data_IF_710712229447
#
_entry.id   IF_710712229447
#
_cell.length_a   1.000
_cell.length_b   1.000
_cell.length_c   1.000
_cell.angle_alpha   90.00
_cell.angle_beta   90.00
_cell.angle_gamma   90.00
#
_symmetry.space_group_name_H-M   'P 1'
#
loop_
_entity.id
_entity.type
_entity.pdbx_description
1 polymer ?
#
# COMPACT_ATOMS: atom_id res chain seq x y z
N UNK A 1 -0.68 -3.93 -15.50
CA UNK A 1 -0.80 -5.75 -15.56
C UNK A 1 -0.25 -6.31 -14.23
N UNK A 2 0.06 -7.62 -14.48
CA UNK A 2 0.53 -8.69 -13.37
C UNK A 2 2.19 -8.82 -13.94
N UNK A 3 2.76 -8.94 -12.19
CA UNK A 3 4.35 -8.97 -12.61
C UNK A 3 4.93 -10.03 -11.71
N UNK A 4 5.23 -11.12 -12.43
CA UNK A 4 5.61 -12.62 -11.37
C UNK A 4 7.08 -11.73 -10.95
N UNK A 5 7.66 -11.80 -9.14
CA UNK A 5 8.97 -11.11 -8.97
C UNK A 5 9.50 -12.19 -7.72
N UNK A 6 10.45 -12.38 -7.50
CA UNK A 6 11.09 -13.37 -6.29
C UNK A 6 11.48 -11.98 -5.49
N UNK A 7 11.44 -12.76 -4.70
CA UNK A 7 11.37 -12.32 -3.30
C UNK A 7 13.29 -12.76 -2.96
N UNK A 8 13.78 -11.80 -3.01
CA UNK A 8 15.45 -11.84 -2.42
C UNK A 8 15.56 -12.87 -0.97
N UNK A 9 17.41 -13.16 -0.80
CA UNK A 9 17.21 -13.58 0.32
C UNK A 9 17.52 -12.76 1.52
N UNK A 10 16.96 -11.47 1.35
CA UNK A 10 16.85 -10.59 2.45
C UNK A 10 15.10 -10.09 2.75
N UNK A 11 14.42 -11.20 1.88
CA UNK A 11 12.71 -11.06 2.11
C UNK A 11 12.37 -9.68 1.02
N UNK A 12 13.25 -9.36 0.71
CA UNK A 12 12.39 -8.06 -0.09
C UNK A 12 11.81 -8.41 -1.76
N UNK A 13 10.89 -7.16 -2.18
CA UNK A 13 10.18 -7.60 -3.38
C UNK A 13 10.77 -5.71 -3.74
N UNK A 14 11.19 -6.43 -5.05
CA UNK A 14 11.96 -5.26 -6.05
C UNK A 14 10.60 -4.50 -7.02
N UNK A 15 10.03 -3.94 -6.75
CA UNK A 15 8.50 -2.92 -6.78
C UNK A 15 8.57 -2.75 -8.49
N UNK A 16 10.37 -2.26 -8.25
CA UNK A 16 10.49 -2.01 -9.94
C UNK A 16 10.61 -2.29 -11.19
N UNK A 17 10.46 -4.20 -10.41
CA UNK A 17 9.95 -4.80 -11.86
C UNK A 17 8.56 -4.77 -12.78
N UNK A 18 7.50 -3.78 -11.36
CA UNK A 18 6.26 -3.76 -12.40
C UNK A 18 6.41 -2.70 -13.56
N UNK A 19 7.45 -1.95 -13.42
CA UNK A 19 7.38 -1.32 -14.68
C UNK A 19 8.16 -1.62 -16.26
N UNK A 20 9.04 -2.98 -16.03
CA UNK A 20 9.25 -3.57 -17.21
C UNK A 20 7.62 -3.98 -17.89
N UNK A 21 6.92 -4.42 -16.82
CA UNK A 21 5.67 -4.99 -17.68
C UNK A 21 4.46 -3.89 -18.18
N UNK A 22 4.99 -3.22 -17.62
CA UNK A 22 3.81 -1.75 -17.15
C UNK A 22 4.54 -0.22 -17.36
N UNK A 23 5.05 -0.16 -18.44
CA UNK A 23 5.97 1.23 -18.20
C UNK A 23 5.00 2.61 -17.58
N UNK A 24 5.81 3.17 -16.33
CA UNK A 24 5.28 4.34 -15.67
C UNK A 24 4.60 3.77 -14.31
N UNK A 25 4.27 2.42 -14.68
CA UNK A 25 2.87 2.50 -13.26
C UNK A 25 3.45 2.67 -11.80
N UNK A 26 4.57 2.20 -11.15
CA UNK A 26 5.14 3.42 -9.96
C UNK A 26 4.54 4.70 -9.82
N UNK A 27 5.12 5.51 -11.21
CA UNK A 27 4.64 6.85 -11.02
C UNK A 27 3.45 7.08 -11.26
N UNK A 28 2.36 6.59 -11.81
CA UNK A 28 1.33 6.57 -11.54
C UNK A 28 0.55 6.02 -10.48
N UNK A 29 0.81 5.18 -9.95
CA UNK A 29 0.30 4.91 -8.84
C UNK A 29 0.59 5.72 -7.24
N UNK A 30 1.77 6.52 -7.68
CA UNK A 30 2.67 6.99 -6.90
C UNK A 30 3.39 6.47 -6.08
N UNK A 31 4.19 5.67 -5.95
CA UNK A 31 4.46 4.73 -5.56
C UNK A 31 6.15 5.36 -4.91
N UNK A 32 6.50 6.28 -4.19
CA UNK A 32 7.53 7.03 -3.85
C UNK A 32 8.39 6.74 -2.73
N UNK A 33 8.79 7.09 -1.81
CA UNK A 33 9.95 6.77 -1.07
C UNK A 33 9.25 6.05 -0.17
N UNK A 34 8.56 6.40 0.92
CA UNK A 34 7.54 6.19 1.57
C UNK A 34 5.98 4.99 1.08
N UNK A 35 5.95 3.82 1.61
CA UNK A 35 5.26 2.95 1.61
C UNK A 35 4.48 2.35 2.69
N UNK A 36 2.88 1.94 2.52
CA UNK A 36 2.59 1.27 3.93
C UNK A 36 1.93 0.07 3.22
N UNK A 37 2.05 -1.39 4.03
CA UNK A 37 1.68 -2.21 3.58
C UNK A 37 0.97 -2.36 4.61
N UNK A 38 -0.39 -3.42 4.27
CA UNK A 38 -1.79 -3.40 4.49
C UNK A 38 -1.98 -4.80 3.94
N UNK A 39 -2.42 -5.84 5.23
CA UNK A 39 -3.15 -7.10 4.92
C UNK A 39 -4.47 -7.03 4.56
N UNK A 40 -4.76 -7.58 3.61
CA UNK A 40 -6.63 -7.56 3.13
C UNK A 40 -6.42 -8.72 2.77
N UNK A 41 -6.83 -9.82 3.66
CA UNK A 41 -7.13 -11.06 3.98
C UNK A 41 -6.78 -12.20 3.41
N UNK A 42 -6.49 -12.11 1.96
CA UNK A 42 -5.97 -13.10 1.08
C UNK A 42 -4.64 -12.63 0.42
N UNK A 43 -4.07 -11.41 0.17
CA UNK A 43 -3.57 -10.81 -0.38
C UNK A 43 -2.98 -9.32 0.83
N UNK A 44 -1.77 -8.71 0.19
CA UNK A 44 -1.37 -7.66 1.03
C UNK A 44 -1.31 -6.59 -0.40
N UNK A 45 -1.43 -5.33 0.29
CA UNK A 45 -1.45 -4.46 -0.46
C UNK A 45 -0.48 -3.30 -0.37
N UNK A 46 -0.22 -2.40 -0.83
CA UNK A 46 1.09 -1.19 -0.84
C UNK A 46 0.96 -0.07 -1.24
N UNK A 47 0.59 0.48 -0.48
CA UNK A 47 -0.07 2.07 -1.15
C UNK A 47 1.18 3.08 -0.56
N UNK A 48 0.96 4.05 -1.62
CA UNK A 48 1.87 5.14 -0.97
C UNK A 48 1.08 5.57 0.41
N UNK A 49 2.11 5.96 1.54
CA UNK A 49 1.88 6.36 3.05
C UNK A 49 0.58 7.47 2.74
N UNK A 50 1.00 8.51 2.36
CA UNK A 50 0.05 9.72 2.38
C UNK A 50 -1.52 9.10 2.20
N UNK A 51 -1.47 8.86 0.92
CA UNK A 51 -2.77 8.50 -0.04
C UNK A 51 -3.26 6.97 0.83
N UNK A 52 -2.93 6.28 1.42
CA UNK A 52 -3.48 5.52 2.72
C UNK A 52 -3.54 6.03 3.86
N UNK A 53 -3.12 7.17 4.35
CA UNK A 53 -3.27 8.02 5.44
C UNK A 53 -4.88 8.45 5.45
N UNK A 54 -5.01 9.46 4.03
CA UNK A 54 -5.87 10.08 3.78
C UNK A 54 -7.38 9.36 3.64
N UNK A 55 -7.08 7.99 2.95
CA UNK A 55 -8.07 6.96 1.98
C UNK A 55 -8.86 6.71 3.40
N UNK A 56 -7.94 6.24 4.95
CA UNK A 56 -7.97 5.43 5.98
C UNK A 56 -8.68 6.34 7.22
N UNK A 57 -8.46 7.79 6.77
CA UNK A 57 -8.80 8.83 8.19
C UNK A 57 -10.14 9.27 7.43
N UNK A 58 -10.69 8.93 6.39
CA UNK A 58 -11.42 9.53 5.14
C UNK A 58 -12.63 8.17 5.77
N UNK A 59 -12.17 7.10 6.37
CA UNK A 59 -13.28 5.97 6.85
C UNK A 59 -14.01 6.15 7.73
N UNK A 60 -15.37 6.16 7.78
CA UNK A 60 -16.45 6.87 9.11
C UNK A 60 -16.30 5.42 9.83
N UNK A 61 -15.98 4.05 9.38
CA UNK A 61 -15.43 3.28 10.18
C UNK A 61 -14.32 3.37 11.13
N UNK A 62 -13.43 4.20 10.59
CA UNK A 62 -11.94 3.87 11.18
C UNK A 62 -12.67 5.12 12.41
N UNK A 63 -13.19 6.31 12.05
CA UNK A 63 -13.68 7.57 13.42
C UNK A 63 -14.62 6.80 13.83
N UNK A 64 -15.48 5.83 13.97
CA UNK A 64 -16.13 5.37 14.67
C UNK A 64 -15.36 4.14 15.85
N UNK A 65 -14.35 3.71 14.97
CA UNK A 65 -13.57 3.12 16.08
C UNK A 65 -12.46 3.78 17.09
N UNK A 66 -12.26 4.66 16.62
CA UNK A 66 -11.25 5.33 17.16
C UNK A 66 -12.05 6.20 18.66
N UNK A 67 -13.34 6.75 18.44
CA UNK A 67 -13.99 7.45 19.27
C UNK A 67 -14.39 6.33 20.31
N UNK A 68 -14.85 4.97 20.05
CA UNK A 68 -14.97 3.65 20.57
C UNK A 68 -13.62 3.36 21.50
N UNK A 69 -12.61 3.60 21.04
CA UNK A 69 -11.05 2.96 21.72
C UNK A 69 -10.70 4.53 22.61
N UNK A 70 -10.77 5.64 22.03
CA UNK A 70 -10.13 6.56 22.88
C UNK A 70 -11.08 7.83 23.48
N UNK A 71 -12.12 7.61 22.94
CA UNK A 71 -13.59 8.14 23.94
C UNK A 71 -13.38 9.75 23.33
N UNK A 72 -13.05 10.12 21.64
CA UNK A 72 -13.04 11.46 21.34
C UNK A 72 -14.05 11.76 20.70
#
# INVERSE_FOLDING_TARGET
RATTVDIDSAGRVALGKIDESDPNARKELSLKRDVTIVGNGDHIEIWDTKKWDDYFNADSGVEALENLIFGM
#
